data_IF_280316018158
#
_entry.id   IF_280316018158
#
_cell.length_a   1.000
_cell.length_b   1.000
_cell.length_c   1.000
_cell.angle_alpha   90.00
_cell.angle_beta   90.00
_cell.angle_gamma   90.00
#
_symmetry.space_group_name_H-M   'P 1'
#
loop_
_entity.id
_entity.type
_entity.pdbx_description
1 polymer ?
#
# COMPACT_ATOMS: atom_id res chain seq x y z
N UNK A 1 8.71 24.40 15.26
CA UNK A 1 9.90 23.36 14.99
C UNK A 1 9.80 22.08 15.17
N UNK A 2 9.43 21.22 14.15
CA UNK A 2 8.75 19.73 14.32
C UNK A 2 10.33 19.32 14.57
N UNK A 3 11.02 18.58 16.00
CA UNK A 3 12.15 17.85 15.74
C UNK A 3 11.90 16.47 15.27
N UNK A 4 12.85 16.27 14.03
CA UNK A 4 12.67 15.07 13.42
C UNK A 4 13.50 13.54 14.41
N UNK A 5 12.43 12.72 14.85
CA UNK A 5 12.93 11.85 15.92
C UNK A 5 14.47 11.48 15.27
N UNK A 6 15.77 11.16 16.01
CA UNK A 6 16.72 10.34 15.61
C UNK A 6 16.77 9.23 14.83
N UNK A 7 16.85 9.74 13.79
CA UNK A 7 16.89 8.61 12.62
C UNK A 7 18.14 7.45 13.08
N UNK A 8 17.80 5.95 13.54
CA UNK A 8 18.62 5.27 13.83
C UNK A 8 19.74 4.73 12.79
N UNK A 9 21.06 5.40 13.54
CA UNK A 9 22.57 5.01 12.51
C UNK A 9 22.79 3.72 12.31
N UNK A 10 22.58 3.51 11.14
CA UNK A 10 22.66 2.11 10.21
C UNK A 10 22.34 2.23 8.91
N UNK A 11 23.30 1.91 7.66
CA UNK A 11 23.04 2.31 6.43
C UNK A 11 22.04 1.03 6.31
N UNK A 12 20.87 1.30 5.63
CA UNK A 12 20.55 0.11 5.51
C UNK A 12 21.04 -1.12 5.23
N UNK A 13 20.92 -2.07 5.33
CA UNK A 13 21.64 -3.44 4.50
C UNK A 13 20.47 -3.27 3.07
N UNK A 14 20.90 -3.37 2.02
CA UNK A 14 20.27 -3.52 0.98
C UNK A 14 18.73 -4.22 0.95
N UNK A 15 19.03 -5.32 1.94
CA UNK A 15 18.23 -6.12 2.36
C UNK A 15 17.22 -5.57 3.15
N UNK A 16 17.25 -4.63 3.73
CA UNK A 16 16.06 -3.88 4.70
C UNK A 16 15.58 -3.01 3.67
N UNK A 17 16.29 -2.30 2.71
CA UNK A 17 15.55 -1.77 1.42
C UNK A 17 14.60 -2.49 0.70
N UNK A 18 15.38 -3.79 0.40
CA UNK A 18 14.09 -4.37 -0.50
C UNK A 18 13.14 -5.19 0.03
N UNK A 19 13.15 -5.81 1.14
CA UNK A 19 12.50 -5.81 2.89
C UNK A 19 11.12 -4.81 2.49
N UNK A 20 11.59 -3.87 2.96
CA UNK A 20 10.47 -2.57 2.89
C UNK A 20 9.48 -2.22 1.55
N UNK A 21 10.20 -2.06 0.59
CA UNK A 21 9.65 -1.93 -1.10
C UNK A 21 8.51 -3.08 -1.29
N UNK A 22 9.16 -4.75 -0.69
CA UNK A 22 8.45 -5.76 -0.72
C UNK A 22 7.02 -5.52 -0.11
N UNK A 23 7.42 -4.94 1.20
CA UNK A 23 6.11 -5.32 1.87
C UNK A 23 5.38 -4.18 1.70
N UNK A 24 5.73 -3.37 1.11
CA UNK A 24 4.80 -2.20 0.86
C UNK A 24 4.23 -2.96 -0.98
N UNK A 25 4.44 -3.38 -1.39
CA UNK A 25 4.03 -3.70 -2.93
C UNK A 25 3.04 -4.39 -2.31
N UNK A 26 3.82 -5.82 -1.42
CA UNK A 26 2.58 -7.06 -0.84
C UNK A 26 1.25 -6.38 -0.32
N UNK A 27 1.82 -5.55 0.35
CA UNK A 27 0.62 -4.71 1.19
C UNK A 27 -0.43 -4.01 0.29
N UNK A 28 0.03 -3.61 -1.06
CA UNK A 28 -0.97 -2.62 -1.79
C UNK A 28 -1.34 -3.42 -2.52
N UNK A 29 -0.56 -5.06 -2.98
CA UNK A 29 -1.62 -5.80 -3.81
C UNK A 29 -2.67 -7.01 -2.87
N UNK A 30 -2.50 -6.91 -1.66
CA UNK A 30 -3.15 -7.49 -0.46
C UNK A 30 -4.67 -6.48 -0.55
N UNK A 31 -3.96 -5.24 -0.25
CA UNK A 31 -5.46 -4.52 -0.41
C UNK A 31 -6.40 -4.77 -1.64
N UNK A 32 -5.86 -4.87 -2.55
CA UNK A 32 -6.60 -4.62 -3.85
C UNK A 32 -7.05 -6.61 -4.26
N UNK A 33 -6.51 -7.02 -3.81
CA UNK A 33 -6.96 -8.70 -3.67
C UNK A 33 -8.26 -8.41 -2.91
N UNK A 34 -8.47 -7.98 -1.51
CA UNK A 34 -9.27 -8.08 -0.90
C UNK A 34 -10.48 -7.75 -0.80
N UNK A 35 -10.11 -6.44 -2.02
CA UNK A 35 -11.23 -5.54 -2.47
C UNK A 35 -12.11 -6.25 -3.42
N UNK A 36 -11.08 -6.73 -4.44
CA UNK A 36 -11.68 -7.73 -5.15
C UNK A 36 -12.40 -8.66 -5.00
N UNK A 37 -12.16 -9.73 -4.23
CA UNK A 37 -12.64 -10.83 -3.51
C UNK A 37 -14.25 -10.35 -2.81
N UNK A 38 -13.99 -9.09 -2.24
CA UNK A 38 -14.73 -8.85 -1.91
C UNK A 38 -16.33 -8.68 -2.72
N UNK A 39 -15.90 -7.86 -3.67
CA UNK A 39 -17.03 -7.67 -4.90
C UNK A 39 -16.99 -8.72 -5.70
N UNK A 40 -16.34 -9.59 -5.98
CA UNK A 40 -16.34 -11.60 -6.22
C UNK A 40 -17.58 -11.73 -5.48
N UNK A 41 -17.83 -11.63 -4.01
CA UNK A 41 -18.48 -12.21 -3.21
C UNK A 41 -19.94 -11.37 -3.18
N UNK A 42 -20.11 -10.33 -3.46
CA UNK A 42 -21.10 -9.69 -3.60
C UNK A 42 -22.08 -9.65 -4.76
N UNK A 43 -21.44 -10.57 -6.20
CA UNK A 43 -21.93 -11.00 -7.01
C UNK A 43 -22.13 -9.77 -8.20
N UNK A 44 -21.29 -8.86 -7.46
CA UNK A 44 -21.22 -7.27 -8.41
C UNK A 44 -20.34 -7.44 -9.80
N UNK A 45 -19.45 -8.85 -9.70
CA UNK A 45 -18.85 -8.65 -10.69
C UNK A 45 -18.61 -9.96 -11.50
N UNK A 46 -18.76 -10.38 -13.03
CA UNK A 46 -18.73 -11.25 -13.12
C UNK A 46 -17.18 -12.25 -13.11
N UNK A 47 -17.32 -13.28 -12.34
CA UNK A 47 -15.68 -13.96 -11.91
C UNK A 47 -14.71 -14.12 -13.28
N UNK A 48 -14.97 -13.25 -14.16
CA UNK A 48 -14.26 -13.70 -15.45
C UNK A 48 -13.29 -12.05 -15.90
N UNK A 49 -14.21 -11.23 -15.49
CA UNK A 49 -13.76 -9.57 -15.59
C UNK A 49 -12.04 -9.02 -15.01
N UNK A 50 -10.92 -10.20 -15.68
CA UNK A 50 -9.50 -9.98 -15.53
C UNK A 50 -9.33 -8.38 -15.55
N UNK A 51 -9.66 -7.43 -16.33
CA UNK A 51 -9.44 -6.00 -16.62
C UNK A 51 -10.07 -5.34 -15.73
N UNK A 52 -11.13 -5.68 -14.84
CA UNK A 52 -11.85 -5.19 -13.47
C UNK A 52 -10.86 -5.77 -12.63
N UNK A 53 -10.48 -6.86 -12.29
CA UNK A 53 -9.04 -6.79 -11.28
C UNK A 53 -8.04 -6.45 -11.03
N UNK A 54 -7.02 -6.10 -12.60
CA UNK A 54 -6.28 -5.34 -12.82
C UNK A 54 -5.96 -3.83 -12.86
N UNK A 55 -7.15 -3.29 -13.25
CA UNK A 55 -7.43 -1.95 -12.65
C UNK A 55 -7.75 -2.18 -11.06
N UNK A 56 -8.27 -2.40 -10.34
CA UNK A 56 -8.26 -2.60 -8.67
C UNK A 56 -7.11 -2.70 -8.17
N UNK A 57 -6.33 -3.69 -8.62
CA UNK A 57 -4.87 -3.72 -8.23
C UNK A 57 -3.74 -2.20 -8.57
N UNK A 58 -4.16 -2.03 -9.80
CA UNK A 58 -3.39 -0.78 -10.41
C UNK A 58 -3.38 0.35 -8.94
N UNK A 59 -4.96 0.63 -9.23
CA UNK A 59 -5.46 1.33 -8.18
C UNK A 59 -4.69 1.72 -6.74
N UNK A 60 -5.03 0.56 -6.54
CA UNK A 60 -4.55 0.20 -5.05
C UNK A 60 -3.09 0.35 -4.75
N UNK A 61 -2.05 -0.17 -6.09
CA UNK A 61 -1.19 0.21 -6.18
C UNK A 61 -0.55 1.71 -5.82
N UNK A 62 -1.48 2.34 -6.60
CA UNK A 62 -0.91 3.97 -7.04
C UNK A 62 -1.24 4.64 -5.76
N UNK A 63 -2.74 3.74 -5.01
CA UNK A 63 -2.85 4.83 -3.42
C UNK A 63 -1.79 4.42 -2.33
N UNK A 64 -1.07 3.08 -2.07
CA UNK A 64 -0.41 2.63 -1.27
C UNK A 64 1.35 2.77 -1.71
N UNK A 65 1.92 3.26 -2.85
CA UNK A 65 2.85 3.94 -3.14
C UNK A 65 2.66 5.94 -2.70
N UNK A 66 1.26 6.61 -2.79
CA UNK A 66 1.49 7.94 -2.77
C UNK A 66 1.42 8.38 -1.22
N UNK A 67 0.44 7.20 -0.38
CA UNK A 67 0.22 7.11 0.57
C UNK A 67 2.10 6.93 1.51
N UNK A 68 2.67 6.39 1.04
CA UNK A 68 4.14 5.46 1.55
C UNK A 68 5.02 7.09 1.21
N UNK A 69 4.88 7.25 -0.09
CA UNK A 69 5.74 9.01 0.18
C UNK A 69 5.15 9.72 0.71
N UNK A 70 3.98 10.44 0.89
CA UNK A 70 3.14 11.24 1.85
C UNK A 70 4.37 10.64 3.52
N UNK A 71 4.29 9.77 3.64
CA UNK A 71 4.44 9.14 4.46
C UNK A 71 5.63 9.38 5.33
N UNK A 72 6.55 9.19 4.25
CA UNK A 72 8.44 9.92 4.13
C UNK A 72 8.48 10.81 4.11
N UNK A 73 7.60 12.05 3.11
CA UNK A 73 7.72 13.51 3.40
C UNK A 73 7.49 13.71 4.51
N UNK A 74 6.20 13.44 5.57
CA UNK A 74 6.00 14.34 7.03
C UNK A 74 7.16 13.75 8.32
N UNK A 75 8.16 12.29 7.71
CA UNK A 75 9.05 12.24 8.06
C UNK A 75 8.58 11.16 9.34
N UNK A 76 7.44 10.43 8.95
CA UNK A 76 6.52 9.15 9.70
C UNK A 76 7.89 7.75 9.99
N UNK A 77 7.83 7.21 11.19
CA UNK A 77 8.86 5.83 11.34
C UNK A 77 8.52 5.34 10.39
N UNK A 78 9.74 4.89 9.82
CA UNK A 78 9.56 3.44 9.01
C UNK A 78 8.59 2.24 9.29
N UNK A 79 8.35 1.81 10.43
CA UNK A 79 7.29 1.07 11.18
C UNK A 79 5.97 1.59 10.43
N UNK A 80 5.28 2.78 11.09
CA UNK A 80 3.85 3.03 10.60
C UNK A 80 3.72 3.52 9.12
N UNK A 81 4.89 4.26 8.70
CA UNK A 81 4.02 3.85 7.11
C UNK A 81 3.87 3.45 6.33
N UNK A 82 4.38 1.85 6.58
CA UNK A 82 3.91 0.50 5.75
C UNK A 82 2.58 0.09 5.99
N UNK A 83 1.87 0.45 7.81
CA UNK A 83 0.87 0.45 8.18
C UNK A 83 -0.23 1.22 7.59
N UNK A 84 -0.28 2.57 7.51
CA UNK A 84 -0.85 3.25 6.96
C UNK A 84 -1.16 2.86 5.36
N UNK A 85 0.24 2.57 4.69
CA UNK A 85 -0.05 2.36 3.41
C UNK A 85 -0.71 0.80 3.17
N UNK A 86 -1.10 -0.23 3.96
CA UNK A 86 -2.10 -1.06 4.03
C UNK A 86 -3.58 -0.80 4.23
N UNK A 87 -3.39 0.42 5.19
CA UNK A 87 -5.00 0.69 5.78
C UNK A 87 -5.65 1.55 4.35
N UNK A 88 -4.74 2.36 3.87
CA UNK A 88 -5.44 3.49 2.85
C UNK A 88 -5.29 2.52 1.05
N UNK A 89 -4.48 1.42 1.00
CA UNK A 89 -4.70 1.14 -0.01
C UNK A 89 -5.71 -0.11 0.02
N UNK A 90 -6.42 -0.81 1.08
CA UNK A 90 -8.07 -1.03 1.02
C UNK A 90 -9.08 -0.71 0.18
N UNK A 91 -9.01 1.20 0.11
CA UNK A 91 -10.13 1.66 -0.42
C UNK A 91 -10.17 1.37 -2.08
N UNK A 92 -8.93 1.34 -2.15
CA UNK A 92 -8.59 0.80 -4.01
C UNK A 92 -10.03 1.87 -4.95
N UNK A 93 -10.17 1.16 -5.73
CA UNK A 93 -11.67 2.14 -6.52
C UNK A 93 -12.81 3.07 -5.90
N UNK A 94 -12.70 2.76 -4.39
CA UNK A 94 -13.93 3.24 -3.99
C UNK A 94 -13.36 4.29 -3.03
N UNK A 95 -11.90 5.22 -3.22
CA UNK A 95 -11.74 6.62 -2.81
C UNK A 95 -11.54 7.01 -3.90
N UNK A 96 -11.83 6.91 -5.40
CA UNK A 96 -12.16 7.71 -6.70
C UNK A 96 -13.25 7.40 -7.23
#
# INVERSE_FOLDING_TARGET
MIEKPPQPPGHPSDWASILTWGWVIGLSLLGGFVSFYQKLKAGHVRAWNFTEFVGELATSALVGIITFKLCQWQGYSSDLAPALVGITSHMGSRAL
#
